data_IF_818596567165
#
_entry.id   IF_818596567165
#
_cell.length_a   1.000
_cell.length_b   1.000
_cell.length_c   1.000
_cell.angle_alpha   90.00
_cell.angle_beta   90.00
_cell.angle_gamma   90.00
#
_symmetry.space_group_name_H-M   'P 1'
#
loop_
_entity.id
_entity.type
_entity.pdbx_description
1 polymer ?
#
# COMPACT_ATOMS: atom_id res chain seq x y z
N UNK A 1 -26.67 -17.99 -0.06
CA UNK A 1 -25.92 -16.62 -1.40
C UNK A 1 -24.66 -15.69 -0.38
N UNK A 2 -24.93 -15.04 0.52
CA UNK A 2 -24.04 -14.31 1.46
C UNK A 2 -23.01 -15.39 2.32
N UNK A 3 -23.07 -16.05 2.66
CA UNK A 3 -22.32 -17.54 3.32
C UNK A 3 -21.41 -17.95 2.43
N UNK A 4 -21.94 -18.11 1.30
CA UNK A 4 -20.98 -19.31 0.16
C UNK A 4 -20.27 -18.11 -0.34
N UNK A 5 -20.60 -16.39 -0.49
CA UNK A 5 -19.67 -15.59 -0.92
C UNK A 5 -18.15 -15.20 0.01
N UNK A 6 -18.73 -15.19 1.35
CA UNK A 6 -17.76 -14.89 2.47
C UNK A 6 -16.83 -16.13 2.59
N UNK A 7 -17.37 -17.44 2.62
CA UNK A 7 -16.31 -18.63 2.48
C UNK A 7 -15.37 -18.67 1.29
N UNK A 8 -15.85 -18.12 -0.20
CA UNK A 8 -15.36 -17.64 -1.31
C UNK A 8 -13.87 -16.47 -1.40
N UNK A 9 -14.39 -15.89 -0.27
CA UNK A 9 -13.03 -14.23 -0.22
C UNK A 9 -12.41 -15.11 0.81
N UNK A 10 -12.98 -15.96 1.83
CA UNK A 10 -11.75 -16.13 3.13
C UNK A 10 -10.90 -17.36 2.58
N UNK A 11 -11.07 -17.96 1.13
CA UNK A 11 -10.28 -18.93 0.80
C UNK A 11 -9.46 -18.48 0.12
N UNK A 12 -10.03 -17.56 -0.87
CA UNK A 12 -8.72 -16.80 -1.73
C UNK A 12 -7.86 -16.11 -0.72
N UNK A 13 -8.27 -15.59 -0.05
CA UNK A 13 -7.85 -14.42 1.17
C UNK A 13 -6.02 -15.94 1.92
N UNK A 14 -7.17 -16.93 2.26
CA UNK A 14 -6.40 -17.88 2.89
C UNK A 14 -5.17 -18.23 1.65
N UNK A 15 -5.90 -19.13 0.58
CA UNK A 15 -4.51 -18.99 -0.67
C UNK A 15 -3.47 -18.16 -0.57
N UNK A 16 -4.04 -16.63 -0.68
CA UNK A 16 -3.26 -15.65 -1.35
C UNK A 16 -2.03 -15.75 -0.15
N UNK A 17 -2.29 -15.64 1.38
CA UNK A 17 -1.87 -15.78 2.36
C UNK A 17 -0.86 -17.07 2.45
N UNK A 18 -1.02 -17.92 2.72
CA UNK A 18 -0.45 -19.28 1.94
C UNK A 18 0.41 -19.48 1.05
N UNK A 19 0.42 -18.36 0.03
CA UNK A 19 1.37 -17.82 -1.44
C UNK A 19 2.36 -17.13 -1.15
N UNK A 20 1.89 -15.88 -0.26
CA UNK A 20 2.89 -15.28 0.32
C UNK A 20 4.12 -15.54 1.32
N UNK A 21 3.31 -16.39 2.51
CA UNK A 21 3.91 -17.04 3.34
C UNK A 21 5.29 -18.06 2.89
N UNK A 22 4.68 -18.70 1.74
CA UNK A 22 5.49 -19.87 1.12
C UNK A 22 6.73 -19.20 0.56
N UNK A 23 6.41 -18.56 -0.52
CA UNK A 23 7.58 -17.67 -1.00
C UNK A 23 8.54 -16.82 -0.49
N UNK A 24 7.88 -16.04 0.58
CA UNK A 24 8.65 -14.89 1.54
C UNK A 24 9.30 -15.83 2.94
N UNK A 25 8.80 -16.65 3.45
CA UNK A 25 9.10 -17.62 4.37
C UNK A 25 9.50 -18.91 4.33
N UNK A 26 8.79 -19.83 3.68
CA UNK A 26 8.88 -21.19 3.52
C UNK A 26 10.49 -21.30 2.55
N UNK A 27 10.49 -21.05 1.37
CA UNK A 27 11.35 -20.51 0.76
C UNK A 27 12.83 -20.44 0.58
N UNK A 28 12.32 -19.27 1.76
CA UNK A 28 14.17 -18.69 1.97
C UNK A 28 14.59 -18.65 3.42
N UNK A 29 13.48 -19.42 4.11
CA UNK A 29 14.48 -19.82 5.31
C UNK A 29 14.70 -21.44 5.76
N UNK A 30 15.42 -21.79 6.99
CA UNK A 30 16.06 -22.88 7.05
C UNK A 30 14.44 -23.27 8.07
N UNK A 31 14.26 -24.95 8.07
CA UNK A 31 13.25 -25.15 8.71
C UNK A 31 13.07 -25.16 10.45
N UNK A 32 14.09 -24.81 10.99
CA UNK A 32 14.49 -24.51 12.00
C UNK A 32 15.39 -23.38 12.82
N UNK A 33 14.69 -22.11 13.03
CA UNK A 33 15.44 -21.01 12.45
C UNK A 33 14.15 -19.82 13.14
N UNK A 34 15.04 -18.61 13.77
CA UNK A 34 13.76 -17.82 14.78
C UNK A 34 13.76 -17.18 13.24
N UNK A 35 14.22 -16.69 12.39
CA UNK A 35 14.00 -15.91 10.76
C UNK A 35 12.61 -16.63 10.25
N UNK A 36 12.22 -18.30 10.79
CA UNK A 36 11.16 -18.77 10.48
C UNK A 36 10.21 -18.69 10.68
N UNK A 37 10.49 -18.55 11.97
CA UNK A 37 9.43 -18.12 13.65
C UNK A 37 8.98 -16.30 12.72
N UNK A 38 9.46 -16.15 13.18
CA UNK A 38 9.25 -14.57 12.93
C UNK A 38 8.46 -14.07 11.78
N UNK A 39 9.17 -14.67 10.75
CA UNK A 39 8.48 -14.24 8.73
C UNK A 39 7.41 -15.09 9.28
N UNK A 40 6.57 -16.07 9.54
CA UNK A 40 5.58 -16.76 9.94
C UNK A 40 4.66 -15.92 10.68
N UNK A 41 5.19 -15.51 12.20
CA UNK A 41 4.32 -15.05 12.86
C UNK A 41 3.76 -13.54 12.01
N UNK A 42 4.93 -13.03 11.71
CA UNK A 42 4.69 -11.48 10.55
C UNK A 42 3.47 -11.81 9.73
N UNK A 43 3.56 -13.26 8.93
CA UNK A 43 2.27 -13.15 7.98
C UNK A 43 1.18 -14.12 8.13
N UNK A 44 0.87 -13.89 9.65
CA UNK A 44 -0.49 -14.86 10.18
C UNK A 44 -0.83 -13.53 11.10
N UNK A 45 -0.10 -12.59 11.67
CA UNK A 45 -0.28 -11.54 12.69
C UNK A 45 -1.31 -10.14 11.66
N UNK A 46 -0.79 -9.81 10.17
CA UNK A 46 -0.91 -8.87 9.35
C UNK A 46 -2.65 -9.19 9.12
N UNK A 47 -2.68 -10.27 7.98
CA UNK A 47 -4.28 -10.83 7.90
C UNK A 47 -5.34 -10.58 8.90
N UNK A 48 -4.91 -11.07 10.65
CA UNK A 48 -5.76 -10.94 11.52
C UNK A 48 -5.71 -9.72 12.09
N UNK A 49 -4.77 -8.77 12.02
CA UNK A 49 -4.56 -7.02 12.21
C UNK A 49 -5.54 -6.46 11.01
N UNK A 50 -5.41 -6.51 10.18
CA UNK A 50 -6.31 -6.27 9.01
C UNK A 50 -7.78 -6.53 9.11
N UNK A 51 -8.23 -7.95 9.50
CA UNK A 51 -9.75 -8.25 9.68
C UNK A 51 -9.99 -7.48 11.40
N UNK A 52 -9.44 -7.52 12.07
CA UNK A 52 -9.35 -6.86 12.94
C UNK A 52 -10.27 -5.26 13.09
N UNK A 53 -9.20 -5.07 12.39
CA UNK A 53 -8.91 -3.42 12.29
C UNK A 53 -10.64 -2.80 11.35
N UNK A 54 -10.99 -3.70 10.11
CA UNK A 54 -12.22 -3.43 9.67
C UNK A 54 -13.02 -4.00 10.39
N UNK A 55 -13.40 -4.80 11.47
CA UNK A 55 -14.49 -5.45 12.19
C UNK A 55 -14.44 -4.29 13.40
N UNK A 56 -13.48 -3.82 13.89
CA UNK A 56 -13.38 -2.82 15.09
C UNK A 56 -14.14 -1.73 14.58
N UNK A 57 -14.41 -1.55 13.11
CA UNK A 57 -15.17 0.12 12.64
C UNK A 57 -16.36 -0.44 12.21
N UNK A 58 -16.82 -1.27 12.09
CA UNK A 58 -17.68 -2.18 11.87
C UNK A 58 -19.02 -2.16 12.86
N UNK A 59 -17.98 -2.33 14.27
CA UNK A 59 -18.80 -2.99 15.29
C UNK A 59 -19.13 -1.99 16.02
N UNK A 60 -18.61 -0.63 15.67
CA UNK A 60 -17.96 0.48 16.61
C UNK A 60 -17.35 0.41 17.95
N UNK A 61 -16.77 -0.71 17.73
CA UNK A 61 -15.56 -0.65 18.92
C UNK A 61 -14.90 1.01 19.39
N UNK A 62 -14.14 0.96 20.55
CA UNK A 62 -13.85 2.40 21.20
C UNK A 62 -12.84 2.86 20.15
N UNK A 63 -13.06 4.19 19.87
CA UNK A 63 -12.27 4.67 18.84
C UNK A 63 -10.41 4.95 18.94
N UNK A 64 -10.25 4.49 19.91
CA UNK A 64 -8.93 4.50 20.35
C UNK A 64 -8.36 3.52 19.83
N UNK A 65 -9.22 2.31 20.24
CA UNK A 65 -8.47 0.82 19.47
C UNK A 65 -8.47 0.76 17.99
N UNK A 66 -9.52 1.65 17.68
CA UNK A 66 -9.49 1.80 16.21
C UNK A 66 -8.41 2.20 15.25
N UNK A 67 -8.00 3.68 16.16
CA UNK A 67 -6.87 4.39 15.60
C UNK A 67 -5.53 2.92 16.25
N UNK A 68 -5.62 2.27 16.82
CA UNK A 68 -4.15 1.80 16.98
C UNK A 68 -4.32 0.29 15.99
N UNK A 69 -5.60 -0.14 16.03
CA UNK A 69 -5.58 -1.66 15.06
C UNK A 69 -5.52 -1.17 13.26
N UNK A 70 -5.94 0.43 12.76
CA UNK A 70 -6.25 0.67 11.57
C UNK A 70 -5.13 0.54 10.98
N UNK A 71 -4.08 1.44 11.67
CA UNK A 71 -2.66 2.12 10.84
C UNK A 71 -1.87 0.48 10.36
N UNK A 72 -1.60 -0.44 11.59
CA UNK A 72 -1.05 -1.78 11.06
C UNK A 72 -2.16 -2.89 10.08
N UNK A 73 -3.12 -2.55 10.33
CA UNK A 73 -4.02 -3.31 9.60
C UNK A 73 -4.31 -3.09 8.24
N UNK A 74 -4.72 -1.38 8.42
CA UNK A 74 -4.64 -1.17 6.53
C UNK A 74 -3.13 -1.54 5.33
N UNK A 75 -2.06 -0.97 6.66
CA UNK A 75 -0.75 -1.10 5.89
C UNK A 75 -0.72 -2.30 5.49
N UNK A 76 -1.19 -3.46 5.85
CA UNK A 76 -0.83 -5.48 5.66
C UNK A 76 -1.71 -4.69 4.32
N UNK A 77 -2.80 -4.46 4.54
CA UNK A 77 -3.67 -4.33 3.24
C UNK A 77 -3.23 -4.07 1.91
N UNK A 78 -2.63 -3.12 2.14
CA UNK A 78 -1.57 -2.28 0.71
C UNK A 78 -0.28 -3.12 0.61
N UNK A 79 0.14 -3.70 1.56
CA UNK A 79 1.58 -4.06 1.28
C UNK A 79 1.22 -5.55 0.54
N UNK A 80 0.21 -6.78 1.07
CA UNK A 80 0.00 -7.51 0.59
C UNK A 80 -0.41 -7.49 -0.39
N UNK A 81 -0.89 -6.81 -1.80
CA UNK A 81 -1.08 -6.52 -3.03
C UNK A 81 0.02 -6.54 -3.82
N UNK A 82 0.85 -5.49 -3.14
CA UNK A 82 1.89 -4.92 -3.92
C UNK A 82 3.57 -6.08 -3.36
N UNK A 83 2.94 -6.76 -2.05
CA UNK A 83 4.41 -8.05 -2.53
C UNK A 83 3.96 -8.53 -3.07
N UNK A 84 2.32 -9.26 -3.49
CA UNK A 84 1.89 -10.38 -4.03
C UNK A 84 2.41 -10.34 -5.99
N UNK A 85 2.11 -8.76 -6.12
CA UNK A 85 2.38 -8.16 -7.44
C UNK A 85 3.94 -8.33 -7.77
N UNK A 86 4.77 -7.92 -6.69
CA UNK A 86 6.36 -8.05 -6.77
C UNK A 86 6.84 -9.62 -6.89
N UNK A 87 5.86 -10.53 -6.21
CA UNK A 87 6.36 -11.97 -5.97
C UNK A 87 5.85 -12.58 -7.80
N UNK A 88 4.68 -12.06 -8.09
CA UNK A 88 4.30 -12.59 -9.61
C UNK A 88 5.33 -12.18 -10.64
N UNK A 89 5.89 -10.75 -10.26
CA UNK A 89 6.56 -10.11 -11.49
C UNK A 89 8.06 -11.30 -11.24
N UNK A 90 8.21 -11.19 -9.89
CA UNK A 90 9.60 -12.16 -9.46
C UNK A 90 9.53 -13.62 -9.37
N UNK A 91 8.45 -14.36 -10.03
CA UNK A 91 8.02 -15.74 -10.61
C UNK A 91 8.29 -15.94 -12.33
N UNK A 92 7.97 -14.30 -13.06
CA UNK A 92 8.79 -14.69 -14.27
C UNK A 92 9.70 -14.19 -14.24
N UNK A 93 10.74 -13.56 -13.76
CA UNK A 93 11.98 -13.06 -13.97
C UNK A 93 13.17 -14.40 -13.43
N UNK A 94 12.84 -15.40 -12.47
CA UNK A 94 13.05 -16.28 -11.53
C UNK A 94 14.06 -17.08 -12.50
N UNK A 95 13.46 -17.60 -13.55
CA UNK A 95 14.04 -19.02 -14.44
C UNK A 95 15.11 -18.12 -15.45
N UNK A 96 14.95 -16.60 -16.25
CA UNK A 96 16.27 -16.04 -16.49
C UNK A 96 17.37 -15.92 -15.40
N UNK A 97 17.13 -15.40 -14.10
CA UNK A 97 18.17 -15.51 -13.06
C UNK A 97 18.92 -16.53 -12.82
N UNK A 98 17.86 -17.74 -13.15
CA UNK A 98 18.71 -19.26 -12.65
C UNK A 98 19.33 -19.75 -13.83
N UNK A 99 19.04 -19.20 -15.26
CA UNK A 99 19.97 -19.49 -16.46
C UNK A 99 21.12 -18.98 -16.30
N UNK A 100 20.73 -17.36 -15.93
CA UNK A 100 22.43 -16.61 -16.32
C UNK A 100 23.54 -16.64 -15.15
N UNK A 101 23.10 -17.45 -13.73
CA UNK A 101 23.80 -18.01 -12.84
C UNK A 101 24.26 -19.23 -13.46
N UNK A 102 23.79 -20.00 -14.17
CA UNK A 102 24.57 -21.43 -14.24
C UNK A 102 25.26 -20.78 -15.87
N UNK A 103 24.87 -19.80 -16.34
CA UNK A 103 25.51 -19.42 -17.53
C UNK A 103 27.33 -19.44 -16.73
N UNK A 104 27.23 -18.11 -16.06
CA UNK A 104 28.53 -17.80 -15.62
C UNK A 104 29.14 -18.82 -14.93
N UNK A 105 28.46 -19.72 -14.13
CA UNK A 105 28.94 -21.04 -13.43
C UNK A 105 29.67 -21.86 -14.28
N UNK A 106 29.09 -22.10 -15.74
CA UNK A 106 29.40 -22.94 -16.93
C UNK A 106 30.75 -22.25 -17.49
N UNK A 107 31.06 -20.52 -17.32
CA UNK A 107 32.42 -19.99 -18.10
C UNK A 107 33.64 -19.80 -16.85
N UNK A 108 33.08 -20.10 -15.94
CA UNK A 108 33.83 -20.07 -14.64
C UNK A 108 35.05 -21.39 -14.25
N UNK A 109 34.13 -22.42 -14.86
CA UNK A 109 34.84 -23.97 -14.62
C UNK A 109 35.93 -23.61 -15.11
N UNK A 110 37.01 -24.44 -14.49
CA UNK A 110 38.58 -24.11 -15.26
C UNK A 110 38.71 -25.14 -16.51
N UNK A 111 39.40 -24.93 -17.14
CA UNK A 111 39.48 -25.49 -18.63
C UNK A 111 40.25 -27.05 -17.49
N UNK A 112 39.60 -28.17 -18.14
CA UNK A 112 40.45 -29.48 -17.49
C UNK A 112 41.30 -29.52 -18.60
N UNK A 113 42.76 -29.93 -18.32
CA UNK A 113 43.90 -29.97 -19.07
C UNK A 113 43.46 -30.81 -20.23
N UNK A 114 43.72 -31.30 -21.34
CA UNK A 114 43.41 -32.05 -22.21
C UNK A 114 44.08 -33.54 -21.63
N UNK A 115 44.00 -34.63 -21.65
CA UNK A 115 45.15 -35.29 -21.61
C UNK A 115 45.49 -35.83 -23.04
N UNK A 116 46.90 -35.62 -22.63
CA UNK A 116 48.26 -35.82 -23.68
C UNK A 116 48.00 -37.26 -23.68
N UNK A 117 47.93 -38.04 -25.50
CA UNK A 117 47.94 -39.34 -25.65
C UNK A 117 49.45 -39.69 -25.55
N UNK A 118 49.25 -40.67 -24.94
CA UNK A 118 50.94 -41.15 -24.61
C UNK A 118 51.47 -41.93 -26.01
N UNK A 119 52.64 -41.56 -26.09
CA UNK A 119 53.63 -41.75 -26.98
C UNK A 119 54.12 -42.82 -26.71
N UNK A 120 54.54 -43.78 -27.85
CA UNK A 120 55.25 -45.41 -28.16
C UNK A 120 56.43 -45.39 -27.50
N UNK A 121 56.46 -46.98 -26.68
CA UNK A 121 57.57 -47.17 -26.14
C UNK A 121 59.35 -47.66 -26.90
N UNK A 122 60.22 -47.32 -26.51
CA UNK A 122 61.32 -47.94 -27.08
C UNK A 122 62.25 -47.65 -26.43
N UNK A 123 63.79 -48.30 -26.32
CA UNK A 123 63.95 -49.15 -24.36
C UNK A 123 65.34 -48.44 -23.58
N UNK A 124 65.15 -49.05 -23.04
CA UNK A 124 66.32 -48.89 -22.00
C UNK A 124 67.94 -48.79 -22.31
N UNK A 125 68.51 -48.61 -21.21
CA UNK A 125 70.33 -48.45 -20.89
C UNK A 125 70.42 -47.82 -19.58
N UNK A 126 70.68 -48.66 -18.53
CA UNK A 126 71.91 -49.34 -17.50
C UNK A 126 72.18 -47.72 -17.12
N UNK A 127 72.66 -47.85 -15.53
CA UNK A 127 72.71 -47.27 -14.10
C UNK A 127 74.04 -46.89 -13.96
N UNK A 128 74.57 -45.69 -13.14
CA UNK A 128 75.28 -45.14 -11.81
C UNK A 128 74.51 -43.72 -11.80
N UNK A 129 75.63 -43.14 -10.76
CA UNK A 129 76.06 -43.59 -9.63
C UNK A 129 75.79 -42.21 -8.31
N UNK A 130 75.29 -42.63 -7.15
CA UNK A 130 76.27 -41.98 -5.93
C UNK A 130 76.61 -40.27 -6.23
N UNK A 131 76.15 -39.45 -5.46
CA UNK A 131 76.87 -38.93 -3.93
C UNK A 131 76.42 -37.78 -3.35
N UNK A 132 76.49 -37.52 -2.48
CA UNK A 132 76.66 -36.33 -1.44
C UNK A 132 75.67 -34.78 -0.88
N UNK A 133 74.92 -35.42 0.03
CA UNK A 133 74.44 -34.39 0.89
C UNK A 133 76.13 -33.71 1.68
N UNK A 134 75.84 -32.46 2.18
CA UNK A 134 75.54 -31.12 3.20
C UNK A 134 74.59 -29.89 2.85
N UNK A 135 73.87 -29.75 3.95
CA UNK A 135 73.84 -29.55 5.05
C UNK A 135 74.42 -28.24 5.69
N UNK A 136 73.56 -27.33 6.26
CA UNK A 136 74.25 -26.16 7.08
C UNK A 136 72.72 -25.03 7.27
N UNK A 137 72.36 -25.40 8.32
CA UNK A 137 73.26 -24.54 9.93
C UNK A 137 72.30 -23.46 9.48
N UNK A 138 71.34 -23.09 10.51
CA UNK A 138 71.05 -22.77 12.00
C UNK A 138 70.95 -21.38 12.74
N UNK A 139 70.37 -21.00 13.31
CA UNK A 139 70.07 -19.99 14.29
C UNK A 139 69.91 -18.90 14.18
N UNK A 140 68.91 -17.94 14.74
CA UNK A 140 68.18 -17.82 16.04
C UNK A 140 68.01 -16.28 16.62
N UNK A 141 66.83 -15.96 17.25
CA UNK A 141 67.52 -14.52 18.01
C UNK A 141 65.58 -14.39 17.51
N UNK A 142 64.71 -14.20 18.65
CA UNK A 142 64.32 -13.32 20.35
C UNK A 142 63.93 -11.82 20.34
N UNK A 143 62.99 -12.19 21.22
CA UNK A 143 62.59 -10.92 21.97
C UNK A 143 61.23 -10.60 21.63
N UNK A 144 60.32 -10.26 22.55
CA UNK A 144 60.12 -10.35 23.61
C UNK A 144 58.60 -9.79 24.16
N UNK A 145 58.27 -10.74 24.95
CA UNK A 145 57.75 -10.28 26.83
C UNK A 145 56.54 -8.73 27.04
N UNK A 146 55.38 -9.11 27.41
CA UNK A 146 54.78 -8.68 28.66
C UNK A 146 53.38 -9.11 28.25
N UNK A 147 52.65 -9.47 29.49
CA UNK A 147 53.24 -9.05 30.76
C UNK A 147 51.87 -9.94 32.18
N UNK A 148 52.22 -10.48 33.00
CA UNK A 148 51.67 -10.65 34.57
C UNK A 148 49.81 -10.45 34.16
N UNK A 149 49.05 -10.98 35.01
CA UNK A 149 48.97 -12.28 36.40
C UNK A 149 47.58 -12.35 36.82
N UNK A 150 47.30 -12.81 37.77
CA UNK A 150 46.30 -14.10 37.92
C UNK A 150 45.33 -13.96 39.82
N UNK A 151 44.37 -14.67 39.14
CA UNK A 151 43.87 -15.14 40.76
C UNK A 151 42.36 -16.06 40.22
N UNK A 152 41.98 -17.15 40.77
CA UNK A 152 42.61 -18.12 42.24
C UNK A 152 41.35 -18.34 42.48
N UNK A 153 41.40 -20.30 42.99
CA UNK A 153 40.02 -21.27 43.48
C UNK A 153 39.89 -22.03 43.47
N UNK A 154 40.86 -22.88 44.39
CA UNK A 154 41.15 -24.20 44.66
C UNK A 154 39.79 -24.82 45.29
N UNK A 155 39.62 -26.50 44.37
CA UNK A 155 39.39 -27.38 45.37
C UNK A 155 37.98 -27.82 46.29
N UNK A 156 37.73 -29.09 45.77
CA UNK A 156 37.23 -29.86 47.48
C UNK A 156 36.60 -31.02 46.66
N UNK A 157 36.82 -32.55 46.82
CA UNK A 157 36.55 -33.09 47.91
C UNK A 157 35.15 -34.09 47.20
N UNK A 158 34.75 -35.29 46.93
CA UNK A 158 35.87 -36.28 47.51
C UNK A 158 35.20 -37.51 46.71
N UNK A 159 36.65 -38.63 46.88
CA UNK A 159 36.46 -40.23 46.50
C UNK A 159 35.81 -40.96 47.55
N UNK A 160 35.29 -41.94 46.99
CA UNK A 160 34.80 -43.07 47.58
C UNK A 160 34.72 -44.42 46.53
N UNK A 161 35.54 -45.52 46.72
CA UNK A 161 35.65 -46.08 45.87
C UNK A 161 35.14 -47.58 46.64
N UNK A 162 35.01 -48.63 45.80
CA UNK A 162 34.55 -49.75 46.76
C UNK A 162 34.90 -50.84 45.03
N UNK A 163 36.28 -51.76 44.96
CA UNK A 163 36.50 -52.90 44.21
C UNK A 163 35.09 -53.44 43.47
N UNK A 164 35.72 -54.26 42.51
CA UNK A 164 36.59 -55.23 42.26
C UNK A 164 36.76 -56.10 40.56
N UNK A 165 37.60 -56.08 39.83
CA UNK A 165 36.96 -57.55 39.01
C UNK A 165 37.78 -56.78 37.52
N UNK A 166 39.09 -57.14 37.85
CA UNK A 166 40.06 -57.71 36.59
C UNK A 166 39.82 -57.84 35.17
N UNK A 167 40.11 -57.36 34.43
CA UNK A 167 41.41 -57.75 33.22
C UNK A 167 40.56 -59.09 32.20
N UNK A 168 40.53 -59.43 30.88
CA UNK A 168 41.10 -58.76 30.08
C UNK A 168 40.56 -59.37 28.07
N UNK A 169 39.99 -58.70 27.62
CA UNK A 169 40.16 -59.23 26.46
C UNK A 169 39.51 -58.32 25.11
N UNK A 170 40.64 -58.22 24.42
CA UNK A 170 40.51 -56.93 23.57
C UNK A 170 39.97 -56.93 22.04
N UNK A 171 38.85 -56.10 21.09
CA UNK A 171 38.64 -56.03 20.20
C UNK A 171 37.96 -54.67 20.24
N UNK A 172 38.53 -53.36 20.13
CA UNK A 172 37.23 -52.30 19.70
C UNK A 172 38.19 -51.52 18.27
N UNK A 173 37.38 -50.99 17.45
CA UNK A 173 37.39 -50.75 16.20
C UNK A 173 37.93 -49.00 15.57
N UNK A 174 38.50 -49.24 14.58
CA UNK A 174 38.60 -48.08 14.02
C UNK A 174 39.16 -48.44 12.97
N UNK A 175 39.48 -47.10 11.74
CA UNK A 175 38.75 -46.02 11.46
C UNK A 175 38.75 -45.74 9.81
N UNK A 176 38.28 -44.92 9.66
CA UNK A 176 38.04 -43.73 8.81
C UNK A 176 39.01 -43.34 7.26
N UNK A 177 37.96 -43.66 6.37
CA UNK A 177 38.01 -43.39 4.58
C UNK A 177 37.67 -42.11 4.53
N UNK A 178 38.31 -40.75 5.04
CA UNK A 178 37.78 -39.13 4.74
C UNK A 178 37.75 -38.98 3.12
N UNK A 179 37.00 -39.35 2.42
CA UNK A 179 36.94 -38.82 0.95
C UNK A 179 36.73 -37.17 0.37
N UNK A 180 37.49 -36.95 -0.18
CA UNK A 180 37.24 -35.22 0.10
C UNK A 180 35.90 -34.47 -0.58
N UNK A 181 35.20 -34.16 0.49
CA UNK A 181 33.84 -33.82 0.65
C UNK A 181 33.98 -31.96 0.66
N UNK A 182 34.93 -31.18 -0.66
CA UNK A 182 34.94 -30.05 -0.40
C UNK A 182 33.78 -29.40 -0.94
N UNK A 183 32.50 -29.69 -0.06
CA UNK A 183 31.37 -29.07 -0.74
C UNK A 183 30.70 -27.62 0.53
N UNK A 184 31.16 -26.53 -0.78
CA UNK A 184 31.07 -25.35 -1.11
C UNK A 184 29.98 -24.76 0.22
N UNK A 185 31.10 -23.56 1.17
CA UNK A 185 30.36 -23.36 2.72
C UNK A 185 29.16 -22.53 2.25
N UNK A 186 28.22 -22.21 0.71
CA UNK A 186 27.29 -21.05 0.53
C UNK A 186 25.97 -21.61 0.65
N UNK A 187 25.18 -21.32 0.55
CA UNK A 187 23.60 -21.37 0.71
C UNK A 187 23.42 -21.98 -1.03
N UNK A 188 22.46 -23.00 -1.29
CA UNK A 188 22.32 -23.38 -2.86
C UNK A 188 21.70 -22.36 -3.60
N UNK A 189 21.53 -22.09 -4.69
CA UNK A 189 21.61 -21.56 -6.19
C UNK A 189 20.05 -21.39 -5.67
N UNK A 190 19.32 -22.61 -5.72
CA UNK A 190 18.04 -22.10 -5.41
C UNK A 190 17.31 -20.95 -4.26
N UNK A 191 18.16 -21.46 -2.68
CA UNK A 191 17.74 -20.87 -1.58
C UNK A 191 18.60 -19.17 -2.28
N UNK A 192 19.79 -19.30 -2.61
CA UNK A 192 20.07 -17.66 -3.07
C UNK A 192 18.81 -16.88 -3.89
N UNK A 193 18.62 -17.39 -5.09
CA UNK A 193 18.04 -17.02 -5.73
C UNK A 193 16.19 -16.76 -5.36
N UNK A 194 16.01 -17.48 -4.42
CA UNK A 194 14.67 -17.71 -3.44
C UNK A 194 14.77 -16.43 -2.79
N UNK A 195 15.81 -16.07 -2.04
CA UNK A 195 16.63 -15.00 -1.26
C UNK A 195 16.40 -13.69 -1.55
N UNK A 196 17.37 -13.42 -2.77
CA UNK A 196 16.99 -12.79 -3.99
C UNK A 196 15.68 -12.03 -3.88
N UNK A 197 15.03 -13.05 -4.71
CA UNK A 197 13.59 -12.70 -5.64
C UNK A 197 12.70 -12.26 -4.24
N UNK A 198 12.78 -12.86 -3.22
CA UNK A 198 11.56 -12.58 -2.00
C UNK A 198 12.05 -11.10 -1.19
N UNK A 199 13.41 -10.74 -1.30
CA UNK A 199 14.28 -9.93 -0.55
C UNK A 199 13.84 -8.13 -1.62
N UNK A 200 13.58 -8.56 -2.99
CA UNK A 200 13.80 -7.71 -4.27
C UNK A 200 11.93 -7.59 -4.18
N UNK A 201 11.28 -8.50 -3.80
CA UNK A 201 10.02 -8.24 -3.70
C UNK A 201 9.49 -7.50 -2.73
N UNK A 202 9.87 -7.88 -1.17
CA UNK A 202 9.18 -7.17 -0.13
C UNK A 202 9.93 -5.73 -0.23
N UNK A 203 11.31 -5.34 -0.38
CA UNK A 203 11.69 -4.27 -0.81
C UNK A 203 10.69 -2.63 -1.93
N UNK A 204 10.45 -3.76 -2.92
CA UNK A 204 9.36 -3.07 -3.93
C UNK A 204 8.56 -2.67 -3.44
N UNK A 205 7.44 -3.72 -2.61
CA UNK A 205 6.38 -3.41 -1.92
C UNK A 205 6.52 -2.52 -0.65
N UNK A 206 7.57 -2.72 0.32
CA UNK A 206 7.84 -1.66 1.06
C UNK A 206 7.98 -0.28 0.73
N UNK A 207 8.73 -0.19 -0.55
CA UNK A 207 8.87 0.99 -1.34
C UNK A 207 7.80 1.91 -1.93
N UNK A 208 6.97 1.08 -2.46
CA UNK A 208 5.48 1.49 -2.91
C UNK A 208 4.38 2.18 -2.61
N UNK A 209 4.15 1.40 -0.91
CA UNK A 209 3.48 1.22 -0.58
C UNK A 209 4.10 2.87 0.83
N UNK A 210 5.37 2.43 0.86
CA UNK A 210 5.58 3.83 1.60
C UNK A 210 5.57 5.19 0.94
N UNK A 211 5.62 5.19 -0.36
CA UNK A 211 6.01 6.26 -1.25
C UNK A 211 4.42 6.32 -1.40
N UNK A 212 3.61 5.38 -1.49
CA UNK A 212 1.76 6.00 -1.82
C UNK A 212 1.41 6.25 -0.43
N UNK A 213 2.22 6.18 1.01
CA UNK A 213 1.43 6.66 2.20
C UNK A 213 2.10 8.20 2.51
N UNK A 214 3.44 8.17 2.09
CA UNK A 214 3.46 9.35 2.67
C UNK A 214 2.83 10.35 1.60
N UNK A 215 2.71 10.13 0.25
CA UNK A 215 1.67 11.15 -0.63
C UNK A 215 0.52 11.53 0.20
N UNK A 216 -0.16 10.57 0.50
CA UNK A 216 -1.45 10.67 1.40
C UNK A 216 -1.19 11.67 2.63
N UNK A 217 -0.22 11.33 3.08
CA UNK A 217 0.10 12.58 4.60
C UNK A 217 0.55 13.25 4.52
N UNK A 218 1.25 13.33 3.41
CA UNK A 218 1.80 15.16 2.97
C UNK A 218 0.75 15.96 2.36
N UNK A 219 -0.66 15.61 2.24
CA UNK A 219 -1.69 16.02 1.72
C UNK A 219 -2.04 15.86 -0.04
N UNK A 220 -3.34 16.46 -0.59
CA UNK A 220 -3.50 16.54 -1.50
C UNK A 220 -2.63 17.78 -2.96
N UNK A 221 -2.56 17.67 -3.17
CA UNK A 221 -2.11 18.14 -4.42
C UNK A 221 -3.17 19.30 -5.49
N UNK A 222 -2.82 20.88 -5.76
CA UNK A 222 -3.49 21.49 -6.94
C UNK A 222 -3.55 20.51 -7.85
N UNK A 223 -5.24 20.60 -8.51
CA UNK A 223 -5.23 20.33 -10.02
C UNK A 223 -6.06 21.72 -10.63
N UNK A 224 -5.84 22.09 -11.30
CA UNK A 224 -6.76 23.20 -12.21
C UNK A 224 -7.39 22.70 -13.43
N UNK A 225 -8.67 22.94 -13.96
CA UNK A 225 -9.17 22.54 -14.79
C UNK A 225 -10.15 23.23 -15.33
N UNK A 226 -10.33 23.62 -16.76
CA UNK A 226 -11.10 24.78 -17.20
C UNK A 226 -12.09 24.12 -17.95
N UNK A 227 -13.40 24.30 -17.18
CA UNK A 227 -14.78 23.60 -17.97
C UNK A 227 -15.82 24.87 -19.13
N UNK A 228 -16.00 24.62 -20.49
CA UNK A 228 -16.41 25.54 -20.96
C UNK A 228 -18.15 25.12 -21.00
N UNK A 229 -18.89 26.25 -20.07
CA UNK A 229 -20.18 25.92 -20.28
C UNK A 229 -21.08 27.02 -21.48
N UNK A 230 -21.81 26.22 -22.02
CA UNK A 230 -22.74 27.34 -23.15
C UNK A 230 -23.21 28.44 -22.47
N UNK A 231 -24.13 27.90 -21.41
CA UNK A 231 -25.33 28.74 -20.55
C UNK A 231 -24.37 29.87 -20.10
N UNK A 232 -23.26 29.61 -19.54
CA UNK A 232 -22.61 30.71 -18.57
C UNK A 232 -22.37 31.59 -19.05
N UNK A 233 -22.49 33.03 -18.41
CA UNK A 233 -22.86 34.57 -18.84
C UNK A 233 -21.68 34.79 -18.96
N UNK A 234 -21.02 35.98 -19.87
CA UNK A 234 -19.87 35.95 -19.77
C UNK A 234 -19.33 37.07 -18.50
N UNK A 235 -20.09 37.34 -17.64
CA UNK A 235 -19.85 38.11 -16.42
C UNK A 235 -19.05 36.66 -15.10
N UNK A 236 -19.54 35.76 -15.54
CA UNK A 236 -18.68 34.53 -14.89
C UNK A 236 -17.47 33.69 -15.18
N UNK A 237 -16.84 34.34 -16.66
CA UNK A 237 -15.71 33.39 -17.31
C UNK A 237 -14.42 33.49 -16.14
N UNK A 238 -14.17 32.72 -16.25
CA UNK A 238 -12.99 32.71 -14.96
C UNK A 238 -13.49 32.20 -13.43
N UNK A 239 -14.68 32.23 -13.02
CA UNK A 239 -15.04 31.75 -12.03
C UNK A 239 -14.31 30.53 -11.60
N UNK A 240 -13.93 30.41 -9.88
CA UNK A 240 -13.03 29.44 -9.15
C UNK A 240 -13.98 28.53 -8.44
N UNK A 241 -14.26 26.97 -8.44
CA UNK A 241 -15.00 26.86 -7.53
C UNK A 241 -13.69 25.11 -7.23
N UNK A 242 -13.30 25.62 -6.10
CA UNK A 242 -12.83 24.27 -5.59
C UNK A 242 -13.39 23.69 -4.78
N UNK A 243 -12.89 22.31 -5.78
CA UNK A 243 -13.89 20.87 -5.33
C UNK A 243 -12.49 19.65 -4.43
N UNK A 244 -13.43 19.36 -3.63
CA UNK A 244 -12.40 18.38 -2.22
C UNK A 244 -13.65 17.16 -2.33
N UNK A 245 -13.22 16.20 -2.40
CA UNK A 245 -14.00 15.32 -2.38
C UNK A 245 -13.04 14.33 -1.42
N UNK A 246 -14.15 13.04 -1.11
CA UNK A 246 -13.01 12.05 -0.32
C UNK A 246 -11.91 12.05 0.84
N UNK A 247 -12.05 13.57 2.04
CA UNK A 247 -11.60 13.66 3.01
C UNK A 247 -11.37 12.19 4.07
N UNK A 248 -12.27 11.04 4.09
CA UNK A 248 -12.32 10.39 5.07
C UNK A 248 -11.55 10.56 6.31
N UNK A 249 -11.87 11.82 6.91
CA UNK A 249 -11.58 11.41 8.21
C UNK A 249 -12.13 10.82 8.98
N UNK A 250 -11.07 9.64 9.71
CA UNK A 250 -11.32 8.79 10.48
C UNK A 250 -10.26 8.23 11.47
N UNK A 251 -9.96 7.15 12.06
CA UNK A 251 -8.95 6.08 12.52
C UNK A 251 -7.71 6.70 12.51
N UNK A 252 -7.39 6.87 10.75
CA UNK A 252 -5.94 7.07 10.57
C UNK A 252 -5.65 9.32 9.85
N UNK A 253 -6.35 9.07 9.38
CA UNK A 253 -6.73 10.82 8.70
C UNK A 253 -7.30 11.61 9.79
N UNK A 254 -6.47 12.01 10.41
CA UNK A 254 -7.24 12.83 11.83
C UNK A 254 -7.59 14.88 11.61
N UNK A 255 -7.42 15.30 12.43
CA UNK A 255 -7.31 16.56 12.52
C UNK A 255 -6.37 17.73 11.56
N UNK A 256 -5.08 17.04 11.53
CA UNK A 256 -3.55 17.53 11.17
C UNK A 256 -4.07 16.86 9.62
N UNK A 257 -4.67 16.46 8.97
CA UNK A 257 -4.68 16.07 7.65
C UNK A 257 -6.29 16.64 7.45
N UNK A 258 -7.14 17.50 8.00
CA UNK A 258 -8.16 18.09 7.73
C UNK A 258 -7.38 19.82 7.60
N UNK A 259 -6.73 19.72 8.34
CA UNK A 259 -5.68 21.34 8.28
C UNK A 259 -5.07 21.48 7.32
N UNK A 260 -4.32 20.73 6.70
CA UNK A 260 -3.70 20.79 5.55
C UNK A 260 -4.27 20.66 4.41
N UNK A 261 -5.73 20.23 4.10
CA UNK A 261 -6.89 20.19 3.05
C UNK A 261 -7.42 21.00 3.04
N UNK A 262 -7.87 21.70 4.53
CA UNK A 262 -8.21 22.88 4.46
C UNK A 262 -7.20 24.03 3.99
N UNK A 263 -6.30 24.03 4.47
CA UNK A 263 -4.70 25.10 3.87
C UNK A 263 -4.84 25.38 2.37
N UNK A 264 -4.73 24.16 1.80
CA UNK A 264 -4.28 23.94 0.70
C UNK A 264 -6.04 24.35 -0.11
N UNK A 265 -7.09 24.45 0.24
CA UNK A 265 -8.68 24.82 -0.68
C UNK A 265 -8.18 26.46 -0.50
N UNK A 266 -7.86 26.94 0.85
CA UNK A 266 -7.75 28.35 0.90
C UNK A 266 -6.47 28.72 0.33
N UNK A 267 -5.22 28.38 0.14
CA UNK A 267 -4.38 28.85 -0.73
C UNK A 267 -5.03 28.80 -1.91
N UNK A 268 -5.83 28.76 -2.92
CA UNK A 268 -6.19 28.75 -4.26
C UNK A 268 -7.23 30.27 -4.51
N UNK A 269 -7.59 30.42 -3.49
CA UNK A 269 -8.35 31.47 -3.39
C UNK A 269 -9.74 31.48 -3.84
N UNK A 270 -10.46 30.27 -3.62
CA UNK A 270 -11.49 30.52 -4.75
C UNK A 270 -12.85 31.29 -4.61
N UNK A 271 -13.56 30.71 -5.54
CA UNK A 271 -15.33 31.87 -5.39
C UNK A 271 -15.78 31.14 -4.36
N UNK A 272 -16.27 29.82 -4.54
CA UNK A 272 -17.11 29.07 -3.98
C UNK A 272 -16.14 27.33 -3.95
N UNK A 273 -16.11 26.94 -2.62
CA UNK A 273 -16.21 25.85 -2.01
C UNK A 273 -16.94 24.72 -2.12
N UNK A 274 -16.75 23.40 -2.89
CA UNK A 274 -17.40 22.62 -3.18
C UNK A 274 -17.17 21.47 -2.34
N UNK A 275 -17.23 20.75 -1.69
CA UNK A 275 -17.37 19.52 -0.20
C UNK A 275 -17.81 18.08 -0.89
N UNK A 276 -17.86 17.57 -1.76
CA UNK A 276 -18.83 16.58 -2.25
C UNK A 276 -18.56 15.21 -2.20
N UNK A 277 -19.63 14.71 -0.94
CA UNK A 277 -19.23 13.47 0.06
C UNK A 277 -18.23 12.88 0.55
N UNK A 278 -18.15 12.16 1.40
CA UNK A 278 -17.32 11.27 1.90
C UNK A 278 -16.06 11.85 2.63
N UNK A 279 -16.76 12.67 3.45
CA UNK A 279 -15.50 13.82 4.44
C UNK A 279 -15.52 12.81 5.72
N UNK A 280 -15.76 11.50 6.02
CA UNK A 280 -15.77 10.73 7.10
C UNK A 280 -16.32 9.10 7.18
N UNK A 281 -15.33 9.01 7.88
CA UNK A 281 -15.66 7.37 8.39
C UNK A 281 -15.79 6.65 9.59
N UNK A 282 -16.63 7.74 10.58
CA UNK A 282 -17.08 7.34 12.04
C UNK A 282 -18.04 8.38 12.26
N UNK A 283 -18.54 7.88 13.41
CA UNK A 283 -19.56 8.81 14.48
C UNK A 283 -19.19 10.60 14.38
N UNK A 284 -19.63 11.74 14.44
CA UNK A 284 -19.48 12.75 14.91
C UNK A 284 -18.95 12.95 16.39
N UNK A 285 -19.67 11.83 17.37
CA UNK A 285 -18.57 12.35 18.27
C UNK A 285 -17.48 11.70 18.30
N UNK A 286 -16.59 10.85 17.62
CA UNK A 286 -15.15 10.28 18.21
C UNK A 286 -14.48 11.52 16.37
N UNK A 287 -15.39 11.97 15.70
CA UNK A 287 -14.66 12.55 14.15
C UNK A 287 -14.86 14.27 14.71
N UNK A 288 -15.83 14.21 15.19
CA UNK A 288 -16.50 16.26 15.06
C UNK A 288 -15.19 16.67 15.63
N UNK A 289 -14.35 16.72 16.08
CA UNK A 289 -13.12 17.36 16.72
C UNK A 289 -12.04 17.38 15.13
N UNK A 290 -12.26 16.29 14.40
CA UNK A 290 -11.13 16.47 13.68
C UNK A 290 -11.35 16.96 12.36
N UNK A 291 -12.92 17.41 12.37
CA UNK A 291 -14.09 18.09 11.10
C UNK A 291 -13.47 19.64 11.58
N UNK A 292 -12.97 19.98 12.62
CA UNK A 292 -13.00 21.21 13.46
C UNK A 292 -12.54 22.35 12.51
N UNK A 293 -11.06 22.06 11.74
CA UNK A 293 -10.50 22.87 11.16
C UNK A 293 -11.44 23.76 9.70
N UNK A 294 -13.04 22.58 9.12
CA UNK A 294 -13.37 23.16 7.92
C UNK A 294 -14.07 24.18 8.25
N UNK A 295 -14.54 24.81 9.86
CA UNK A 295 -14.65 26.44 9.74
C UNK A 295 -13.83 27.53 9.72
N UNK A 296 -12.82 27.10 8.85
CA UNK A 296 -11.82 28.06 8.64
C UNK A 296 -11.92 27.80 6.50
N UNK A 297 -12.96 27.19 6.18
CA UNK A 297 -12.83 27.21 4.65
C UNK A 297 -13.69 28.84 4.61
N UNK A 298 -12.83 29.49 3.49
CA UNK A 298 -12.86 30.45 3.36
C UNK A 298 -13.09 30.77 1.41
N UNK A 299 -14.24 31.45 1.16
CA UNK A 299 -14.71 31.58 -0.26
C UNK A 299 -15.68 32.92 -0.20
N UNK A 300 -15.57 33.60 -1.47
CA UNK A 300 -16.75 34.31 -1.35
C UNK A 300 -18.24 34.46 -1.56
N UNK A 301 -18.53 33.20 -1.84
CA UNK A 301 -19.56 32.81 -2.07
C UNK A 301 -20.08 31.48 -1.11
N UNK A 302 -18.97 31.41 -0.20
CA UNK A 302 -19.13 30.27 0.51
C UNK A 302 -18.69 29.13 0.18
N UNK A 303 -19.15 27.94 1.11
CA UNK A 303 -18.97 26.34 1.58
C UNK A 303 -20.65 25.87 1.30
N UNK A 304 -20.31 24.52 0.25
CA UNK A 304 -21.23 23.75 0.29
C UNK A 304 -21.40 22.51 0.29
N UNK A 305 -21.59 21.56 0.83
CA UNK A 305 -21.63 20.47 0.99
C UNK A 305 -23.03 19.73 0.72
N UNK A 306 -23.12 18.09 -0.03
CA UNK A 306 -23.41 16.96 -0.17
C UNK A 306 -22.68 15.39 0.20
N UNK A 307 -24.33 14.98 0.50
CA UNK A 307 -23.47 13.41 1.32
C UNK A 307 -22.60 12.62 0.20
N UNK A 308 -21.87 11.68 0.55
CA UNK A 308 -21.47 10.43 0.63
C UNK A 308 -22.30 9.40 0.97
N UNK A 309 -21.54 8.10 0.00
CA UNK A 309 -22.19 7.05 0.75
C UNK A 309 -21.75 6.27 2.40
N UNK A 310 -20.47 7.41 2.92
CA UNK A 310 -19.93 7.13 3.78
C UNK A 310 -20.72 8.16 4.88
N UNK A 311 -21.29 9.30 4.79
CA UNK A 311 -22.36 9.69 5.56
C UNK A 311 -23.32 9.11 6.32
N UNK A 312 -24.25 8.21 4.95
CA UNK A 312 -25.17 7.39 5.80
C UNK A 312 -24.32 5.67 6.47
N UNK A 313 -23.66 5.64 5.77
CA UNK A 313 -22.70 4.65 7.11
C UNK A 313 -22.34 5.43 8.34
N UNK A 314 -22.19 6.05 8.83
CA UNK A 314 -21.62 7.19 9.89
C UNK A 314 -22.75 7.97 10.60
N UNK A 315 -24.28 8.13 10.28
CA UNK A 315 -24.70 8.35 10.88
C UNK A 315 -25.09 9.94 10.07
N UNK A 316 -25.68 9.58 8.85
CA UNK A 316 -25.92 10.97 7.90
C UNK A 316 -26.61 12.44 8.72
N UNK A 317 -27.59 12.33 9.19
CA UNK A 317 -27.96 13.25 10.23
C UNK A 317 -27.33 14.40 11.27
N UNK A 318 -26.42 13.72 11.53
CA UNK A 318 -25.80 14.24 13.02
C UNK A 318 -24.35 14.68 11.77
N UNK A 319 -23.63 14.39 11.02
CA UNK A 319 -22.84 14.91 10.14
C UNK A 319 -23.59 16.09 9.07
N UNK A 320 -24.57 15.94 8.55
CA UNK A 320 -25.17 17.16 8.01
C UNK A 320 -25.62 18.36 8.76
N UNK A 321 -26.50 17.83 10.14
CA UNK A 321 -25.90 19.10 11.28
C UNK A 321 -24.83 19.59 11.73
N UNK A 322 -23.65 18.83 11.63
CA UNK A 322 -22.09 19.19 12.59
C UNK A 322 -21.71 20.29 11.36
N UNK A 323 -21.77 19.64 9.76
CA UNK A 323 -20.70 20.55 8.88
C UNK A 323 -21.84 21.87 8.80
N UNK A 324 -22.49 21.44 8.51
CA UNK A 324 -23.47 22.95 9.11
C UNK A 324 -23.66 24.11 10.19
N UNK A 325 -22.65 23.46 11.14
CA UNK A 325 -22.14 24.01 12.68
C UNK A 325 -21.13 24.79 12.28
N UNK A 326 -20.54 24.10 11.46
CA UNK A 326 -18.86 24.27 10.64
C UNK A 326 -18.85 25.57 9.80
N UNK A 327 -20.14 26.01 9.44
CA UNK A 327 -20.42 27.07 8.51
C UNK A 327 -20.59 26.80 6.90
N UNK A 328 -20.34 25.13 6.53
CA UNK A 328 -20.96 24.88 5.27
C UNK A 328 -22.30 24.62 5.02
N UNK A 329 -22.88 24.79 3.88
CA UNK A 329 -24.21 24.80 3.14
C UNK A 329 -24.19 23.44 2.94
N UNK A 330 -25.00 22.25 3.45
CA UNK A 330 -25.68 20.92 3.21
C UNK A 330 -26.68 21.65 1.75
N UNK A 331 -26.47 20.82 0.57
CA UNK A 331 -27.92 20.73 0.02
C UNK A 331 -28.68 19.67 -0.76
N UNK A 332 -29.16 19.11 0.65
CA UNK A 332 -30.13 18.12 0.81
C UNK A 332 -31.20 17.92 -0.18
N UNK A 333 -30.99 17.35 -1.77
CA UNK A 333 -31.65 17.39 -2.87
C UNK A 333 -32.31 19.01 -2.79
N UNK A 334 -31.52 20.14 -3.09
CA UNK A 334 -31.67 21.29 -2.96
C UNK A 334 -31.10 22.08 -4.18
N UNK A 335 -31.37 23.59 -4.00
CA UNK A 335 -30.97 24.28 -4.99
C UNK A 335 -30.82 25.77 -4.20
N UNK A 336 -29.64 26.41 -4.73
CA UNK A 336 -29.09 27.76 -4.54
C UNK A 336 -29.23 28.50 -5.82
N UNK A 337 -29.97 29.62 -6.12
CA UNK A 337 -29.94 30.51 -7.14
C UNK A 337 -27.97 31.36 -6.62
N UNK A 338 -26.79 31.39 -7.47
CA UNK A 338 -25.87 32.16 -7.25
C UNK A 338 -26.02 33.47 -8.15
N UNK A 339 -25.41 34.27 -8.48
CA UNK A 339 -25.43 35.45 -9.11
C UNK A 339 -25.32 35.23 -10.75
N UNK A 340 -24.59 33.94 -10.97
CA UNK A 340 -24.66 33.70 -12.66
C UNK A 340 -25.25 32.64 -12.92
N UNK A 341 -25.30 31.50 -12.18
CA UNK A 341 -25.85 30.29 -12.41
C UNK A 341 -26.49 29.92 -10.87
N UNK A 342 -26.96 28.49 -11.46
CA UNK A 342 -27.58 27.54 -9.98
C UNK A 342 -26.62 26.74 -9.65
N UNK A 343 -26.42 26.38 -8.29
CA UNK A 343 -25.51 25.19 -7.93
C UNK A 343 -27.17 24.45 -6.73
N UNK A 344 -26.64 23.11 -6.99
CA UNK A 344 -27.60 21.96 -6.72
C UNK A 344 -27.38 20.99 -6.28
N UNK A 345 -27.61 20.61 -5.63
CA UNK A 345 -27.10 19.29 -4.58
C UNK A 345 -28.03 18.05 -4.63
N UNK A 346 -27.67 16.92 -4.86
CA UNK A 346 -28.29 15.88 -4.56
C UNK A 346 -27.75 15.07 -3.13
N UNK A 347 -28.73 13.93 -2.69
CA UNK A 347 -28.39 12.93 -1.68
C UNK A 347 -27.49 11.84 -2.17
N UNK A 348 -26.72 10.96 -1.59
CA UNK A 348 -26.06 10.36 -2.04
C UNK A 348 -27.09 8.96 -2.22
N UNK A 349 -26.92 8.19 -3.17
CA UNK A 349 -27.37 6.72 -4.26
C UNK A 349 -27.99 5.69 -2.26
N UNK A 350 -26.67 5.62 -1.83
CA UNK A 350 -26.64 5.13 -0.28
C UNK A 350 -28.19 5.25 0.60
N UNK A 351 -28.53 6.70 0.41
CA UNK A 351 -29.48 6.94 1.47
C UNK A 351 -30.78 6.90 0.64
N UNK A 352 -31.05 5.62 -0.36
CA UNK A 352 -32.28 5.16 -0.26
C UNK A 352 -32.59 4.40 0.82
N UNK A 353 -31.28 3.66 1.07
CA UNK A 353 -31.71 2.30 2.35
C UNK A 353 -32.78 3.79 3.80
N UNK A 354 -32.34 4.45 3.78
CA UNK A 354 -32.78 5.52 4.91
C UNK A 354 -34.55 6.58 4.52
N UNK A 355 -34.46 5.97 2.95
CA UNK A 355 -35.75 6.87 2.77
C UNK A 355 -35.15 8.65 2.00
N UNK A 356 -33.88 8.84 2.04
CA UNK A 356 -33.30 10.51 1.97
C UNK A 356 -32.79 9.85 0.59
N UNK A 357 -32.94 9.38 -0.52
CA UNK A 357 -31.72 8.97 -1.51
C UNK A 357 -31.98 10.12 -2.63
N UNK A 358 -31.14 10.51 -3.57
CA UNK A 358 -31.13 11.67 -4.85
C UNK A 358 -32.82 12.11 -5.26
N UNK A 359 -33.07 12.91 -4.84
CA UNK A 359 -33.94 13.68 -5.99
C UNK A 359 -34.20 15.00 -6.40
N UNK A 360 -33.64 14.64 -7.75
CA UNK A 360 -33.75 15.63 -8.79
C UNK A 360 -34.89 16.68 -9.10
N UNK A 361 -36.06 16.24 -8.78
CA UNK A 361 -37.31 16.52 -9.31
C UNK A 361 -37.16 17.53 -8.29
N UNK A 362 -37.35 17.40 -6.72
CA UNK A 362 -37.02 18.44 -5.72
C UNK A 362 -36.11 19.69 -5.58
N UNK A 363 -34.69 19.12 -6.03
CA UNK A 363 -33.57 19.96 -6.55
C UNK A 363 -33.75 20.91 -7.68
N UNK A 364 -34.26 20.25 -8.59
CA UNK A 364 -34.08 21.38 -9.80
C UNK A 364 -35.69 21.43 -10.63
N UNK A 365 -36.81 21.30 -9.84
CA UNK A 365 -37.85 20.86 -10.46
C UNK A 365 -38.42 22.06 -11.48
N UNK A 366 -38.11 23.55 -10.56
CA UNK A 366 -38.75 24.54 -10.50
C UNK A 366 -37.93 25.54 -11.36
N UNK A 367 -36.49 24.89 -11.78
CA UNK A 367 -35.28 25.66 -11.70
C UNK A 367 -35.42 26.59 -13.61
N UNK A 368 -35.02 27.69 -14.08
CA UNK A 368 -34.83 28.10 -15.03
C UNK A 368 -33.86 27.18 -15.83
N UNK A 369 -34.25 26.91 -17.18
CA UNK A 369 -33.27 25.79 -18.04
C UNK A 369 -32.57 26.53 -18.96
N UNK A 370 -32.51 28.01 -18.73
CA UNK A 370 -31.54 28.64 -19.36
C UNK A 370 -30.35 29.31 -19.07
N UNK A 371 -30.46 29.50 -17.57
CA UNK A 371 -29.44 29.40 -16.71
C UNK A 371 -28.10 28.40 -16.63
N UNK A 372 -27.18 28.61 -16.00
CA UNK A 372 -25.96 27.25 -16.22
C UNK A 372 -26.40 26.66 -14.87
N UNK A 373 -26.53 25.64 -15.02
CA UNK A 373 -26.85 24.41 -13.28
C UNK A 373 -25.83 23.72 -13.69
N UNK A 374 -24.78 23.88 -12.24
CA UNK A 374 -24.08 22.63 -11.60
C UNK A 374 -24.52 22.18 -10.40
N UNK A 375 -23.79 20.94 -10.64
CA UNK A 375 -25.00 19.90 -9.42
C UNK A 375 -23.69 19.23 -8.76
N UNK A 376 -23.68 19.15 -7.33
CA UNK A 376 -22.93 18.20 -6.66
C UNK A 376 -23.48 16.49 -6.47
N UNK A 377 -22.86 16.07 -6.82
CA UNK A 377 -23.37 14.48 -6.69
C UNK A 377 -22.60 13.89 -6.58
N UNK A 378 -22.04 12.90 -5.64
CA UNK A 378 -21.04 12.21 -4.78
C UNK A 378 -20.42 11.23 -6.26
N UNK A 379 -22.11 10.75 -6.57
CA UNK A 379 -20.91 9.45 -7.18
C UNK A 379 -21.40 9.64 -8.58
N UNK A 380 -20.62 9.26 -9.29
CA UNK A 380 -20.31 9.65 -11.00
C UNK A 380 -21.52 8.85 -11.22
N UNK A 381 -22.24 8.07 -10.90
CA UNK A 381 -23.27 7.07 -11.99
C UNK A 381 -24.58 7.66 -11.69
N UNK A 382 -24.85 8.74 -10.91
CA UNK A 382 -25.80 10.03 -11.19
C UNK A 382 -25.75 10.61 -12.29
N UNK A 383 -25.37 10.37 -12.75
CA UNK A 383 -24.64 11.37 -14.14
C UNK A 383 -25.97 11.43 -15.22
N UNK A 384 -26.49 10.08 -15.46
CA UNK A 384 -27.87 9.90 -15.99
C UNK A 384 -29.02 10.67 -15.83
N UNK A 385 -29.50 10.71 -14.91
CA UNK A 385 -30.51 11.37 -14.56
C UNK A 385 -30.14 13.30 -14.51
N UNK A 386 -28.54 13.46 -14.21
CA UNK A 386 -27.91 15.09 -14.36
C UNK A 386 -28.61 15.18 -16.04
N UNK A 387 -28.46 14.27 -16.89
CA UNK A 387 -28.71 14.74 -18.11
C UNK A 387 -30.21 14.63 -18.27
N UNK A 388 -30.97 13.89 -17.79
CA UNK A 388 -32.12 13.50 -18.58
C UNK A 388 -33.09 15.08 -17.64
N UNK A 389 -32.32 15.61 -16.56
CA UNK A 389 -32.75 17.23 -15.72
C UNK A 389 -31.97 18.12 -16.58
N UNK A 390 -31.26 17.78 -17.55
CA UNK A 390 -30.79 18.98 -18.29
C UNK A 390 -29.40 19.75 -17.60
N UNK A 391 -28.87 19.51 -16.51
CA UNK A 391 -27.36 20.11 -16.05
C UNK A 391 -26.32 19.73 -17.05
N UNK A 392 -25.98 21.11 -16.41
CA UNK A 392 -24.88 21.68 -17.14
C UNK A 392 -23.05 20.64 -17.28
N UNK A 393 -23.39 21.12 -15.73
CA UNK A 393 -22.04 20.60 -15.14
C UNK A 393 -22.27 19.84 -13.77
N UNK A 394 -21.95 18.07 -13.63
CA UNK A 394 -21.55 17.60 -12.53
C UNK A 394 -20.61 17.19 -12.05
N UNK A 395 -20.09 17.36 -10.95
CA UNK A 395 -19.17 17.75 -9.89
C UNK A 395 -19.20 16.48 -9.05
N UNK A 396 -18.09 15.29 -8.66
CA UNK A 396 -18.46 14.23 -8.33
C UNK A 396 -17.26 13.76 -8.24
N UNK A 397 -16.69 12.71 -6.84
CA UNK A 397 -15.53 11.93 -5.97
C UNK A 397 -16.33 10.29 -6.09
N UNK A 398 -15.83 9.56 -5.15
CA UNK A 398 -16.11 8.52 -5.04
C UNK A 398 -15.38 7.31 -5.37
N UNK A 399 -14.72 7.45 -6.37
CA UNK A 399 -14.04 6.59 -7.14
C UNK A 399 -12.63 6.47 -7.01
N UNK A 400 -12.24 7.16 -6.21
CA UNK A 400 -10.21 7.73 -5.42
C UNK A 400 -9.58 7.24 -6.81
N UNK A 401 -10.17 7.70 -7.97
CA UNK A 401 -9.06 7.19 -9.12
C UNK A 401 -8.71 6.08 -9.29
N UNK A 402 -9.05 5.26 -8.17
CA UNK A 402 -9.44 3.53 -8.31
C UNK A 402 -7.54 3.33 -7.55
N UNK A 403 -7.51 4.34 -5.82
CA UNK A 403 -6.32 4.40 -5.53
C UNK A 403 -5.31 3.01 -4.91
N UNK A 404 -5.20 2.08 -5.12
CA UNK A 404 -4.17 1.13 -5.20
C UNK A 404 -4.41 0.68 -6.50
N UNK A 405 -3.24 1.04 -7.81
CA UNK A 405 -3.15 -0.09 -8.85
C UNK A 405 -2.62 -0.89 -8.22
N UNK A 406 -3.41 -2.09 -9.43
CA UNK A 406 -4.37 -1.80 -10.25
C UNK A 406 -5.68 -1.64 -10.01
N UNK A 407 -5.54 -1.69 -9.36
CA UNK A 407 -7.58 -1.33 -8.70
C UNK A 407 -8.10 -0.34 -9.46
N UNK A 408 -7.23 0.90 -10.07
CA UNK A 408 -8.04 1.62 -11.08
C UNK A 408 -8.83 1.39 -12.37
N UNK A 409 -8.06 0.04 -12.53
CA UNK A 409 -8.37 -0.53 -14.00
C UNK A 409 -10.31 -1.77 -13.27
N UNK A 410 -10.54 -1.80 -12.70
CA UNK A 410 -11.62 -2.23 -11.89
C UNK A 410 -12.50 -1.16 -11.48
N UNK A 411 -11.89 -0.35 -11.43
CA UNK A 411 -12.69 0.95 -10.60
C UNK A 411 -13.57 1.30 -12.13
N UNK A 412 -12.26 1.70 -13.27
CA UNK A 412 -12.52 1.93 -14.62
C UNK A 412 -13.41 1.22 -14.89
N UNK A 413 -13.83 0.02 -14.80
CA UNK A 413 -14.69 -0.67 -15.31
C UNK A 413 -16.34 -0.63 -14.42
N UNK A 414 -16.33 -0.15 -13.54
CA UNK A 414 -17.26 -0.13 -12.46
C UNK A 414 -18.12 1.02 -12.39
N UNK A 415 -17.27 2.58 -13.27
CA UNK A 415 -17.74 3.51 -13.11
C UNK A 415 -18.12 4.51 -14.47
N UNK A 416 -19.39 5.04 -14.89
CA UNK A 416 -18.97 6.04 -16.00
C UNK A 416 -18.08 6.34 -15.97
N UNK A 417 -17.01 7.53 -15.43
CA UNK A 417 -16.29 8.05 -15.30
C UNK A 417 -15.13 7.86 -14.14
N UNK A 418 -13.59 7.44 -14.35
CA UNK A 418 -12.65 7.04 -13.28
C UNK A 418 -12.26 8.51 -12.71
N UNK A 419 -11.96 9.42 -13.45
CA UNK A 419 -11.10 10.54 -13.06
C UNK A 419 -11.13 11.55 -14.29
N UNK A 420 -10.97 12.72 -13.95
CA UNK A 420 -10.89 13.86 -14.77
C UNK A 420 -12.76 14.17 -15.66
N UNK A 421 -12.42 15.20 -16.50
CA UNK A 421 -13.60 15.69 -17.14
C UNK A 421 -13.67 15.41 -18.28
N UNK A 422 -15.97 14.53 -18.34
CA UNK A 422 -16.15 13.72 -19.69
C UNK A 422 -17.40 14.84 -19.86
N UNK A 423 -17.86 14.33 -20.96
CA UNK A 423 -19.03 14.92 -21.56
C UNK A 423 -19.72 13.81 -21.89
N UNK A 424 -21.05 14.15 -21.40
CA UNK A 424 -22.83 13.06 -21.68
C UNK A 424 -23.68 13.54 -22.23
N UNK A 425 -23.61 14.04 -23.53
CA UNK A 425 -24.62 14.80 -24.32
C UNK A 425 -23.86 16.47 -24.16
N UNK A 426 -25.29 17.18 -23.54
CA UNK A 426 -24.63 18.31 -23.12
C UNK A 426 -24.43 18.38 -21.73
N UNK A 427 -25.01 17.50 -21.12
CA UNK A 427 -23.86 17.60 -19.81
C UNK A 427 -22.58 17.27 -19.70
N UNK A 428 -21.39 18.08 -18.77
CA UNK A 428 -20.30 17.63 -18.39
C UNK A 428 -20.06 17.01 -17.38
N UNK A 429 -18.82 15.85 -16.99
CA UNK A 429 -19.08 15.50 -15.52
C UNK A 429 -17.43 15.57 -15.42
N UNK A 430 -17.01 16.32 -13.98
CA UNK A 430 -15.60 16.21 -13.62
C UNK A 430 -15.75 15.25 -12.02
N UNK A 431 -14.68 14.31 -12.38
CA UNK A 431 -15.04 13.36 -11.34
C UNK A 431 -13.12 13.81 -10.41
N UNK A 432 -13.20 14.13 -9.73
CA UNK A 432 -12.08 14.20 -8.74
C UNK A 432 -11.26 13.12 -7.92
N UNK A 433 -10.16 12.61 -8.00
CA UNK A 433 -9.43 12.33 -7.26
C UNK A 433 -9.85 11.83 -5.90
N UNK A 434 -10.19 13.04 -5.27
CA UNK A 434 -10.43 12.97 -3.54
C UNK A 434 -8.98 13.13 -2.79
N UNK A 435 -9.34 13.83 -1.71
CA UNK A 435 -8.21 14.13 -1.13
C UNK A 435 -7.79 13.80 -0.30
N UNK A 436 -8.36 12.59 0.42
CA UNK A 436 -7.82 11.47 1.37
C UNK A 436 -7.47 10.30 1.12
N UNK A 437 -7.71 9.35 1.69
CA UNK A 437 -7.49 7.85 1.16
C UNK A 437 -8.63 6.91 2.46
N UNK A 438 -9.29 5.81 1.56
CA UNK A 438 -10.44 5.15 2.42
C UNK A 438 -9.19 3.97 2.41
N UNK A 439 -9.80 3.28 3.96
CA UNK A 439 -8.93 2.04 4.22
C UNK A 439 -7.21 2.28 4.35
N UNK A 440 -6.62 1.48 3.71
CA UNK A 440 -5.08 2.04 3.63
C UNK A 440 -4.75 3.72 3.15
N UNK A 441 -3.93 4.24 4.11
CA UNK A 441 -3.68 5.25 3.76
C UNK A 441 -2.30 5.55 2.46
N UNK A 442 -2.87 4.75 2.12
CA UNK A 442 -1.94 4.37 0.39
C UNK A 442 -2.63 4.52 -0.83
N UNK A 443 -2.11 6.15 -1.62
CA UNK A 443 -2.36 6.03 -2.65
C UNK A 443 -0.80 5.45 -3.76
N UNK A 444 -0.96 4.75 -4.96
CA UNK A 444 -0.14 4.39 -6.05
C UNK A 444 -1.15 4.72 -7.36
N UNK A 445 -0.25 5.34 -8.45
CA UNK A 445 -1.20 5.47 -9.32
C UNK A 445 -2.22 6.63 -9.41
N UNK A 446 -3.00 7.37 -8.65
CA UNK A 446 -4.19 7.86 -7.93
C UNK A 446 -3.94 8.70 -7.35
N UNK A 447 -2.82 10.05 -7.64
CA UNK A 447 -2.66 10.84 -6.58
C UNK A 447 -3.59 11.56 -5.82
N UNK A 448 -4.19 12.26 -5.20
CA UNK A 448 -5.03 12.83 -4.15
C UNK A 448 -4.81 14.12 -4.72
N UNK A 449 -5.90 14.45 -4.68
CA UNK A 449 -6.12 15.73 -5.43
C UNK A 449 -7.39 16.63 -4.93
N UNK A 450 -6.98 17.92 -5.14
CA UNK A 450 -8.44 19.16 -4.98
C UNK A 450 -8.31 19.47 -5.66
N UNK A 451 -9.37 20.01 -7.05
CA UNK A 451 -9.56 20.80 -8.12
C UNK A 451 -9.98 21.63 -7.97
N UNK A 452 -9.10 22.96 -8.39
CA UNK A 452 -10.02 24.38 -8.92
C UNK A 452 -10.79 23.94 -10.59
N UNK A 453 -11.95 24.14 -10.36
CA UNK A 453 -12.52 24.10 -11.55
C UNK A 453 -13.12 25.80 -11.84
N UNK A 454 -12.36 25.64 -13.26
CA UNK A 454 -12.37 27.02 -13.80
C UNK A 454 -13.72 27.27 -14.63
N UNK A 455 -14.79 27.66 -14.40
CA UNK A 455 -15.45 27.90 -15.25
C UNK A 455 -15.22 29.06 -16.76
N UNK A 456 -15.33 28.43 -18.12
CA UNK A 456 -15.22 29.08 -18.81
C UNK A 456 -16.92 29.61 -19.93
N UNK A 457 -16.94 31.08 -19.92
CA UNK A 457 -17.92 30.76 -21.19
C UNK A 457 -17.50 30.97 -21.95
N UNK A 458 -18.76 30.39 -22.87
CA UNK A 458 -18.69 30.27 -24.47
C UNK A 458 -18.93 31.42 -25.06
N UNK A 459 -19.16 32.47 -24.72
CA UNK A 459 -19.66 34.13 -25.11
C UNK A 459 -18.47 34.92 -25.03
N UNK A 460 -17.27 34.40 -23.96
CA UNK A 460 -16.55 35.60 -23.78
C UNK A 460 -15.80 36.05 -25.00
#
# INVERSE_FOLDING_TARGET
MVIVFVVLVLAVLGGLHWYLWRRLVRDTTARSGTARRVGTAALVAGPVLMATALVAERTGAPFRLQQVLAWPGFLWMALMIYVLLALLVGEAVRPLLRRALERRAASAAPAVPAAEPAGPAGPAGIPGSVSAVPAGASARGAGGSAGTKPAGGERAGEDERVDEGEQAGEAAPAPAGTGPGDASVGPSRRLFVSRVVGGAAAAAAVGTVGYGTYGVLSGPKVKRVTVPLAKLPRSAHGYRIAVVSDIHLGPVLGRGFAQKVVDTINSTQPDLIAVVGDLVDGSVKDLGPAAAPLAQLKARHGSFFVTGNHEYFSGAEEWVARVRDLGLRPLENARTELPHFDLAGVNDVAGEDEGQGPDFVKALGDRDRDRTCVLLAHQPVQIHDAVDHGVDLQLSGHTHGGQLWPGNLIADLANPTLAGLERYGDTQLYVSRGAGAWGPPTRVGAPSDITVVELASKQA
#
